data_IF_605142581954
#
_entry.id   IF_605142581954
#
_cell.length_a   1.000
_cell.length_b   1.000
_cell.length_c   1.000
_cell.angle_alpha   90.00
_cell.angle_beta   90.00
_cell.angle_gamma   90.00
#
_symmetry.space_group_name_H-M   'P 1'
#
loop_
_entity.id
_entity.type
_entity.pdbx_description
1 polymer ?
#
# COMPACT_ATOMS: atom_id res chain seq x y z
N UNK A 1 -11.81 -22.93 -26.45
CA UNK A 1 -10.81 -22.07 -25.75
C UNK A 1 -9.75 -22.60 -25.00
N UNK A 2 -8.52 -23.30 -25.09
CA UNK A 2 -7.58 -23.74 -24.36
C UNK A 2 -6.87 -22.64 -23.52
N UNK A 3 -7.12 -22.69 -21.96
CA UNK A 3 -6.39 -21.38 -21.56
C UNK A 3 -4.98 -22.25 -21.49
N UNK A 4 -4.33 -21.75 -22.15
CA UNK A 4 -2.41 -21.89 -21.76
C UNK A 4 -2.53 -22.08 -20.23
N UNK A 5 -2.13 -22.97 -19.72
CA UNK A 5 -1.33 -23.38 -18.35
C UNK A 5 -0.34 -22.67 -17.79
N UNK A 6 0.50 -22.66 -18.80
CA UNK A 6 1.69 -21.62 -18.02
C UNK A 6 1.38 -20.29 -18.29
N UNK A 7 0.11 -19.60 -19.01
CA UNK A 7 -0.57 -18.10 -18.12
C UNK A 7 -1.15 -18.27 -17.26
N UNK A 8 -1.58 -19.09 -16.59
CA UNK A 8 -2.64 -19.24 -15.31
C UNK A 8 -1.38 -19.00 -13.92
N UNK A 9 -0.28 -19.90 -14.57
CA UNK A 9 0.59 -20.23 -13.05
C UNK A 9 1.41 -18.50 -13.12
N UNK A 10 1.60 -18.27 -14.60
CA UNK A 10 2.59 -16.92 -14.29
C UNK A 10 1.43 -15.79 -13.53
N UNK A 11 0.27 -15.69 -14.09
CA UNK A 11 -0.44 -14.50 -13.48
C UNK A 11 -0.51 -15.31 -11.46
N UNK A 12 -0.79 -16.41 -11.01
CA UNK A 12 -0.54 -16.44 -9.76
C UNK A 12 0.57 -16.27 -9.19
N UNK A 13 1.90 -16.58 -9.51
CA UNK A 13 3.04 -16.04 -9.11
C UNK A 13 3.19 -14.97 -9.06
N UNK A 14 2.80 -13.71 -9.90
CA UNK A 14 2.86 -12.66 -9.50
C UNK A 14 1.93 -11.92 -8.88
N UNK A 15 0.36 -12.68 -8.51
CA UNK A 15 -0.26 -12.27 -7.15
C UNK A 15 0.12 -12.30 -5.81
N UNK A 16 0.88 -13.54 -6.02
CA UNK A 16 1.56 -14.17 -4.68
C UNK A 16 2.94 -13.36 -4.52
N UNK A 17 3.65 -12.65 -5.56
CA UNK A 17 4.56 -11.66 -5.19
C UNK A 17 4.66 -10.44 -5.21
N UNK A 18 3.23 -9.65 -5.13
CA UNK A 18 2.90 -8.56 -5.20
C UNK A 18 2.36 -8.69 -3.62
N UNK A 19 1.91 -9.67 -3.05
CA UNK A 19 0.98 -10.17 -1.56
C UNK A 19 2.19 -9.93 -0.69
N UNK A 20 3.45 -11.07 -1.19
CA UNK A 20 4.44 -10.72 -0.07
C UNK A 20 5.11 -9.70 -0.47
N UNK A 21 4.93 -9.14 -0.69
CA UNK A 21 5.64 -7.61 -0.95
C UNK A 21 5.12 -6.61 0.11
N UNK A 22 3.90 -6.54 -0.16
CA UNK A 22 2.49 -5.95 0.77
C UNK A 22 2.77 -6.48 2.19
N UNK A 23 2.47 -7.41 2.69
CA UNK A 23 2.81 -8.45 4.17
C UNK A 23 4.43 -7.96 4.83
N UNK A 24 5.63 -7.81 3.80
CA UNK A 24 6.89 -7.35 4.41
C UNK A 24 6.41 -5.94 4.37
N UNK A 25 5.98 -5.02 3.96
CA UNK A 25 5.68 -3.60 4.33
C UNK A 25 4.72 -3.46 5.81
N UNK A 26 3.54 -4.13 6.57
CA UNK A 26 2.61 -4.81 7.26
C UNK A 26 3.62 -5.12 8.31
N UNK A 27 4.81 -6.09 8.32
CA UNK A 27 5.30 -6.69 9.17
C UNK A 27 6.40 -5.55 9.87
N UNK A 28 7.29 -4.35 8.71
CA UNK A 28 8.19 -3.86 8.85
C UNK A 28 7.48 -2.54 9.55
N UNK A 29 6.37 -1.95 9.51
CA UNK A 29 5.82 -1.19 10.13
C UNK A 29 5.22 -1.28 11.18
N UNK A 30 4.74 -2.52 11.74
CA UNK A 30 4.08 -3.33 13.21
C UNK A 30 5.35 -3.07 13.76
N UNK A 31 6.44 -3.91 13.54
CA UNK A 31 7.73 -3.92 14.34
C UNK A 31 8.30 -2.80 14.87
N UNK A 32 8.60 -1.84 13.87
CA UNK A 32 8.65 -0.78 13.76
C UNK A 32 8.32 0.40 14.85
N UNK A 33 6.80 0.44 14.54
CA UNK A 33 6.01 1.18 15.01
C UNK A 33 5.79 0.51 17.06
N UNK A 34 5.74 -0.52 16.67
CA UNK A 34 5.54 -1.65 18.09
C UNK A 34 7.10 -0.96 18.76
N UNK A 35 7.97 -1.47 18.48
CA UNK A 35 9.33 -1.02 18.79
C UNK A 35 9.24 0.90 19.19
N UNK A 36 8.96 1.51 18.43
CA UNK A 36 8.61 2.65 18.97
C UNK A 36 7.77 3.00 20.14
N UNK A 37 6.57 2.44 20.45
CA UNK A 37 5.96 2.45 21.04
C UNK A 37 6.40 1.77 22.51
N UNK A 38 7.17 1.02 22.57
CA UNK A 38 7.83 0.87 23.52
C UNK A 38 9.03 1.59 24.31
N UNK A 39 9.69 2.15 23.24
CA UNK A 39 10.44 3.23 23.91
C UNK A 39 9.39 4.55 24.26
N UNK A 40 8.31 4.67 23.96
CA UNK A 40 7.53 5.71 24.48
C UNK A 40 7.09 5.76 25.62
N UNK A 41 6.80 4.00 26.04
CA UNK A 41 6.33 3.74 26.94
C UNK A 41 7.09 3.80 28.24
N UNK A 42 8.37 3.70 28.22
CA UNK A 42 9.88 3.61 28.45
C UNK A 42 9.88 2.13 29.03
N UNK A 43 9.48 1.15 28.96
CA UNK A 43 9.71 -0.20 29.27
C UNK A 43 10.97 -0.88 28.53
N UNK A 44 11.69 -0.14 27.51
CA UNK A 44 13.03 -0.58 27.50
C UNK A 44 13.74 0.29 28.37
N UNK A 45 13.23 1.13 29.12
CA UNK A 45 14.28 2.84 29.95
C UNK A 45 15.80 1.59 30.83
N UNK A 46 15.32 0.64 31.50
CA UNK A 46 16.10 -0.65 31.82
C UNK A 46 17.70 -0.81 31.17
N UNK A 47 17.14 -0.99 29.55
CA UNK A 47 17.97 -1.50 29.11
C UNK A 47 19.33 -0.67 28.22
N UNK A 48 18.33 0.90 28.46
CA UNK A 48 19.10 2.18 27.59
C UNK A 48 19.98 2.84 28.69
N UNK A 49 20.99 3.43 27.96
CA UNK A 49 21.90 4.23 28.54
C UNK A 49 21.17 5.62 29.43
N UNK A 50 21.91 5.64 30.54
CA UNK A 50 21.66 6.86 31.27
C UNK A 50 21.19 8.19 30.49
N UNK A 51 22.28 7.93 29.74
CA UNK A 51 22.26 9.30 28.49
C UNK A 51 20.83 9.65 27.59
N UNK A 52 20.15 8.05 27.25
CA UNK A 52 19.08 8.73 26.85
C UNK A 52 17.85 9.30 26.98
N UNK A 53 17.17 9.71 26.70
CA UNK A 53 16.23 11.15 27.30
C UNK A 53 15.04 10.01 27.54
N UNK A 54 14.77 10.03 28.52
CA UNK A 54 13.29 9.61 29.21
C UNK A 54 12.01 10.41 29.27
N UNK A 55 12.20 11.93 28.52
CA UNK A 55 11.32 12.35 29.13
C UNK A 55 9.95 12.28 28.33
N UNK A 56 8.85 12.12 28.36
CA UNK A 56 7.56 11.97 27.40
C UNK A 56 7.68 12.70 25.80
N UNK A 57 8.27 14.19 26.50
CA UNK A 57 7.99 14.68 25.20
C UNK A 57 8.60 14.74 24.00
N UNK A 58 9.98 13.89 24.05
CA UNK A 58 11.11 13.87 22.97
C UNK A 58 10.36 12.27 21.80
N UNK A 59 9.09 11.74 22.81
CA UNK A 59 8.45 10.83 21.79
C UNK A 59 7.11 11.48 21.40
N UNK A 60 6.57 12.66 21.62
CA UNK A 60 5.57 12.86 21.26
C UNK A 60 5.16 12.96 19.31
N UNK A 61 6.29 13.23 19.25
CA UNK A 61 6.30 12.98 17.35
C UNK A 61 5.94 11.37 16.88
N UNK A 62 6.23 10.26 17.89
CA UNK A 62 5.89 8.70 17.15
C UNK A 62 3.92 8.71 17.28
N UNK A 63 3.41 9.56 18.24
CA UNK A 63 1.73 9.18 17.05
C UNK A 63 1.64 9.92 16.21
N UNK A 64 2.00 11.02 16.06
CA UNK A 64 1.90 11.57 14.33
C UNK A 64 2.64 10.47 13.49
N UNK A 65 4.38 10.02 13.53
CA UNK A 65 4.27 9.46 13.23
C UNK A 65 3.68 7.63 12.41
N UNK A 66 3.24 7.35 13.23
CA UNK A 66 1.95 6.33 13.72
C UNK A 66 0.45 6.66 12.46
N UNK A 67 0.28 7.91 12.64
CA UNK A 67 -0.88 8.54 11.85
C UNK A 67 -0.30 8.49 10.13
N UNK A 68 0.92 8.92 9.82
CA UNK A 68 0.88 9.33 8.52
C UNK A 68 1.58 7.58 8.22
N UNK A 69 2.23 7.10 8.77
CA UNK A 69 2.40 5.85 8.25
C UNK A 69 0.53 5.03 8.30
N UNK A 70 -0.41 5.13 8.85
CA UNK A 70 -1.48 4.04 9.07
C UNK A 70 -2.63 4.83 7.61
N UNK A 71 -1.56 6.51 7.28
CA UNK A 71 -2.40 6.56 5.96
C UNK A 71 -1.90 5.94 4.77
N UNK A 72 -0.75 5.49 4.86
CA UNK A 72 0.03 5.13 4.02
C UNK A 72 -0.41 3.85 3.89
N UNK A 73 -0.35 2.88 4.60
CA UNK A 73 -0.94 1.43 4.79
C UNK A 73 -2.01 1.34 3.75
N UNK A 74 -2.93 2.34 4.37
CA UNK A 74 -4.69 2.75 4.12
C UNK A 74 -4.29 2.65 2.07
N UNK A 75 -3.37 3.56 2.23
CA UNK A 75 -3.41 3.73 0.44
C UNK A 75 -2.54 2.95 -0.08
N UNK A 76 -1.74 2.16 0.03
CA UNK A 76 -1.14 1.12 -0.51
C UNK A 76 -1.93 -0.46 -0.10
N UNK A 77 -2.98 -0.56 0.30
CA UNK A 77 -4.07 -1.35 0.76
C UNK A 77 -5.04 -1.51 -0.73
N UNK A 78 -5.58 0.11 -0.80
CA UNK A 78 -6.85 0.52 -1.74
C UNK A 78 -6.15 0.10 -2.93
N UNK A 79 -4.71 0.26 -3.37
CA UNK A 79 -3.59 0.40 -4.45
C UNK A 79 -3.90 -1.46 -4.52
N UNK A 80 -3.43 -2.16 -3.63
CA UNK A 80 -3.35 -3.46 -3.54
C UNK A 80 -4.35 -3.87 -3.98
N UNK A 81 -5.65 -4.02 -3.27
CA UNK A 81 -7.28 -3.87 -3.63
C UNK A 81 -7.96 -3.71 -4.50
N UNK A 82 -7.02 -2.37 -5.69
CA UNK A 82 -7.93 -2.10 -7.22
C UNK A 82 -8.73 -3.02 -7.86
N UNK A 83 -7.82 -4.17 -7.75
CA UNK A 83 -8.04 -5.17 -8.97
C UNK A 83 -9.72 -5.85 -8.31
N UNK A 84 -10.31 -5.97 -6.86
CA UNK A 84 -11.43 -6.45 -6.78
C UNK A 84 -11.89 -5.42 -6.08
N UNK A 85 -11.79 -3.90 -6.70
CA UNK A 85 -12.81 -3.38 -6.06
C UNK A 85 -13.70 -2.66 -7.46
N UNK A 86 -14.60 -3.04 -7.45
CA UNK A 86 -15.53 -3.77 -9.18
C UNK A 86 -15.77 -2.01 -9.31
N UNK A 87 -15.87 -0.82 -8.68
CA UNK A 87 -16.00 0.39 -8.51
C UNK A 87 -14.91 1.27 -9.63
N UNK A 88 -13.85 0.43 -9.11
CA UNK A 88 -12.52 1.39 -9.73
C UNK A 88 -11.99 0.36 -11.26
N UNK A 89 -12.58 -0.72 -11.02
CA UNK A 89 -12.94 -1.12 -12.81
C UNK A 89 -13.88 -0.80 -13.58
N UNK A 90 -14.76 -0.68 -13.05
CA UNK A 90 -16.07 -0.02 -13.47
C UNK A 90 -15.56 1.74 -14.05
N UNK A 91 -14.99 2.44 -13.45
CA UNK A 91 -14.59 3.64 -14.21
C UNK A 91 -13.40 3.72 -14.62
N UNK A 92 -12.18 3.06 -14.64
CA UNK A 92 -11.61 2.67 -15.80
C UNK A 92 -12.08 2.22 -17.13
N UNK A 93 -12.95 1.22 -17.12
CA UNK A 93 -13.51 0.76 -18.26
C UNK A 93 -14.42 2.12 -19.04
N UNK A 94 -15.17 3.21 -18.53
CA UNK A 94 -15.73 4.32 -18.98
C UNK A 94 -14.60 4.92 -19.33
N UNK A 95 -13.56 4.94 -18.78
CA UNK A 95 -12.35 5.81 -19.35
C UNK A 95 -11.71 5.78 -20.39
N UNK A 96 -11.56 4.29 -20.75
CA UNK A 96 -10.77 3.86 -22.19
C UNK A 96 -12.23 4.15 -22.72
N UNK A 97 -13.30 3.67 -22.47
CA UNK A 97 -14.18 3.64 -23.68
C UNK A 97 -14.28 5.84 -24.01
N UNK A 98 -14.42 6.56 -23.49
CA UNK A 98 -14.24 8.17 -23.63
C UNK A 98 -13.47 8.14 -24.66
N UNK A 99 -12.02 7.75 -24.10
CA UNK A 99 -10.54 7.70 -25.29
C UNK A 99 -11.20 7.14 -26.26
N UNK A 100 -11.68 6.14 -27.03
CA UNK A 100 -12.05 5.03 -27.91
C UNK A 100 -12.94 5.90 -28.49
N UNK A 101 -13.65 6.54 -28.01
CA UNK A 101 -14.79 7.48 -28.83
C UNK A 101 -14.15 8.88 -29.82
N UNK A 102 -13.20 9.24 -28.31
CA UNK A 102 -12.69 10.76 -28.52
C UNK A 102 -11.72 10.15 -30.26
N UNK A 103 -11.15 9.29 -30.07
CA UNK A 103 -9.95 8.86 -31.21
C UNK A 103 -11.02 8.82 -32.52
N UNK A 104 -12.08 7.96 -32.47
CA UNK A 104 -12.97 7.56 -33.15
C UNK A 104 -13.52 9.08 -34.21
N UNK A 105 -13.78 9.90 -33.07
CA UNK A 105 -14.26 11.26 -33.86
C UNK A 105 -13.47 11.93 -34.35
N UNK A 106 -11.98 11.52 -33.79
CA UNK A 106 -10.93 12.78 -34.70
C UNK A 106 -10.53 11.80 -36.16
N UNK A 107 -10.27 10.57 -35.88
CA UNK A 107 -10.80 9.86 -37.53
C UNK A 107 -11.33 9.93 -38.92
N UNK A 108 -12.77 10.30 -37.94
CA UNK A 108 -14.09 10.93 -39.15
C UNK A 108 -13.92 12.49 -39.45
N UNK A 109 -13.27 13.00 -38.55
CA UNK A 109 -13.05 14.66 -38.90
C UNK A 109 -12.39 14.88 -39.75
N UNK A 110 -10.79 13.33 -40.07
CA UNK A 110 -10.25 13.88 -41.57
C UNK A 110 -10.60 13.24 -42.95
N UNK A 111 -11.73 12.22 -42.82
CA UNK A 111 -12.12 11.32 -43.83
C UNK A 111 -13.24 12.25 -44.70
#
# INVERSE_FOLDING_TARGET
MMVDKHTVRENAEKRVKELKGYYRHIFIFIVVNGFLYLLKTGVLNSLLPETFPKESYYYDWINANILIWAVILVVHTLILQRHKLTFFKKWEERQIQKYMDEDRGKVDKYK
#
